data_IF_858112516414
#
_entry.id   IF_858112516414
#
_cell.length_a   1.000
_cell.length_b   1.000
_cell.length_c   1.000
_cell.angle_alpha   90.00
_cell.angle_beta   90.00
_cell.angle_gamma   90.00
#
_symmetry.space_group_name_H-M   'P 1'
#
loop_
_entity.id
_entity.type
_entity.pdbx_description
1 polymer ?
#
# COMPACT_ATOMS: atom_id res chain seq x y z
N UNK A 1 31.60 60.20 -12.41
CA UNK A 1 30.86 59.14 -12.12
C UNK A 1 32.36 58.59 -12.46
N UNK A 2 33.10 58.12 -11.34
CA UNK A 2 34.10 57.36 -11.25
C UNK A 2 34.24 56.16 -11.78
N UNK A 3 35.29 55.21 -12.26
CA UNK A 3 35.59 53.81 -13.22
C UNK A 3 35.03 52.87 -12.03
N UNK A 4 35.60 53.44 -10.42
CA UNK A 4 35.38 52.32 -9.42
C UNK A 4 34.36 52.48 -8.93
N UNK A 5 33.13 53.85 -9.38
CA UNK A 5 31.79 53.50 -8.47
C UNK A 5 31.00 53.17 -9.50
N UNK A 6 31.19 52.49 -11.31
CA UNK A 6 30.69 51.94 -12.14
C UNK A 6 30.91 50.35 -11.45
N UNK A 7 32.19 49.96 -11.39
CA UNK A 7 32.68 49.07 -11.01
C UNK A 7 31.80 47.85 -10.03
N UNK A 8 31.48 49.07 -8.77
CA UNK A 8 30.66 48.60 -7.44
C UNK A 8 29.32 48.70 -7.83
N UNK A 9 28.43 49.25 -8.66
CA UNK A 9 26.99 49.20 -9.11
C UNK A 9 27.02 48.03 -10.20
N UNK A 10 27.90 47.21 -10.75
CA UNK A 10 27.79 46.04 -11.37
C UNK A 10 27.91 45.15 -10.42
N UNK A 11 28.54 45.00 -9.60
CA UNK A 11 29.12 43.81 -8.71
C UNK A 11 27.63 43.80 -7.60
N UNK A 12 26.64 44.97 -7.17
CA UNK A 12 25.79 45.38 -6.21
C UNK A 12 24.68 44.37 -7.27
N UNK A 13 24.33 44.83 -8.71
CA UNK A 13 23.55 44.54 -9.58
C UNK A 13 23.29 42.86 -9.89
N UNK A 14 24.88 42.43 -9.82
CA UNK A 14 25.11 41.02 -9.99
C UNK A 14 24.50 40.07 -8.79
N UNK A 15 24.95 40.58 -7.37
CA UNK A 15 25.09 40.25 -6.14
C UNK A 15 23.08 40.25 -5.92
N UNK A 16 22.77 41.26 -6.36
CA UNK A 16 21.24 41.95 -6.14
C UNK A 16 20.14 40.20 -7.40
N UNK A 17 20.74 40.52 -8.30
CA UNK A 17 20.19 39.57 -9.46
C UNK A 17 20.48 37.80 -9.01
N UNK A 18 21.45 37.27 -8.58
CA UNK A 18 21.54 36.12 -7.77
C UNK A 18 20.76 35.59 -6.83
N UNK A 19 20.69 36.64 -5.64
CA UNK A 19 19.56 36.77 -4.70
C UNK A 19 18.46 36.61 -5.32
N UNK A 20 18.00 37.05 -6.14
CA UNK A 20 16.54 37.35 -7.18
C UNK A 20 16.52 35.72 -7.58
N UNK A 21 17.79 35.17 -7.95
CA UNK A 21 17.30 33.59 -8.71
C UNK A 21 17.23 32.80 -7.90
N UNK A 22 17.92 32.40 -6.70
CA UNK A 22 18.04 31.65 -5.74
C UNK A 22 16.29 31.73 -4.95
N UNK A 23 15.81 32.67 -5.04
CA UNK A 23 14.59 32.98 -4.28
C UNK A 23 13.53 32.46 -5.26
N UNK A 24 13.65 32.83 -6.56
CA UNK A 24 12.43 32.11 -7.64
C UNK A 24 12.76 30.52 -7.47
N UNK A 25 13.84 30.12 -8.01
CA UNK A 25 14.05 28.70 -7.72
C UNK A 25 13.94 28.00 -6.46
N UNK A 26 13.83 28.44 -5.25
CA UNK A 26 13.55 27.90 -4.06
C UNK A 26 12.11 28.08 -3.78
N UNK A 27 11.28 29.48 -4.49
CA UNK A 27 10.03 29.15 -4.55
C UNK A 27 9.20 28.52 -5.36
N UNK A 28 9.82 27.78 -6.33
CA UNK A 28 9.34 26.80 -7.31
C UNK A 28 9.46 25.38 -6.73
N UNK A 29 10.63 25.16 -6.01
CA UNK A 29 11.28 23.73 -5.54
C UNK A 29 10.39 23.48 -4.45
N UNK A 30 10.24 24.30 -3.11
CA UNK A 30 9.20 24.37 -2.02
C UNK A 30 8.34 23.57 -2.17
N UNK A 31 6.89 23.58 -3.43
CA UNK A 31 5.81 23.36 -3.33
C UNK A 31 6.41 21.73 -4.32
N UNK A 32 7.25 21.65 -4.85
CA UNK A 32 7.16 20.00 -5.31
C UNK A 32 7.96 19.22 -4.14
N UNK A 33 8.87 19.56 -3.84
CA UNK A 33 9.28 18.74 -2.80
C UNK A 33 8.27 18.60 -1.38
N UNK A 34 7.29 19.49 -0.64
CA UNK A 34 5.97 19.37 0.19
C UNK A 34 4.94 18.07 -0.85
N UNK A 35 4.46 18.52 -1.87
CA UNK A 35 4.18 17.68 -2.45
C UNK A 35 4.64 15.70 -2.59
N UNK A 36 5.72 16.01 -3.04
CA UNK A 36 6.84 14.60 -2.85
C UNK A 36 6.65 14.07 -1.63
N UNK A 37 6.70 14.55 -0.32
CA UNK A 37 6.75 14.08 0.68
C UNK A 37 5.21 13.46 1.10
N UNK A 38 4.68 14.92 0.80
CA UNK A 38 2.98 13.91 1.18
C UNK A 38 2.25 12.99 0.51
N UNK A 39 3.00 12.72 -1.19
CA UNK A 39 2.83 11.55 -1.89
C UNK A 39 2.94 10.45 -1.38
N UNK A 40 4.46 10.30 -0.50
CA UNK A 40 5.51 9.45 -0.24
C UNK A 40 4.65 8.78 1.08
N UNK A 41 4.01 9.69 1.91
CA UNK A 41 3.18 9.48 2.95
C UNK A 41 1.81 8.70 2.55
N UNK A 42 1.18 9.27 1.91
CA UNK A 42 0.37 8.29 1.26
C UNK A 42 0.81 7.05 0.77
N UNK A 43 1.66 7.23 0.16
CA UNK A 43 1.77 5.30 -0.67
C UNK A 43 2.07 4.21 0.95
N UNK A 44 2.77 4.72 1.14
CA UNK A 44 3.43 4.16 2.37
C UNK A 44 2.33 4.00 3.50
N UNK A 45 0.53 4.68 3.52
CA UNK A 45 -0.08 4.21 4.62
C UNK A 45 -0.88 3.58 3.64
N UNK A 46 -1.07 3.40 2.09
CA UNK A 46 -1.94 2.50 1.43
C UNK A 46 -1.05 1.70 0.94
N UNK A 47 0.05 1.17 1.04
CA UNK A 47 0.87 -0.37 1.21
C UNK A 47 0.31 -0.67 2.61
N UNK A 48 0.77 -0.13 3.46
CA UNK A 48 0.38 -0.79 4.75
C UNK A 48 -0.87 -0.74 4.93
N UNK A 49 -1.94 -0.44 4.77
CA UNK A 49 -3.41 -0.86 4.63
C UNK A 49 -3.48 -1.98 3.63
N UNK A 50 -3.29 -2.11 2.94
CA UNK A 50 -2.98 -3.35 1.93
C UNK A 50 -2.23 -4.96 2.43
N UNK A 51 -1.39 -4.29 3.21
CA UNK A 51 -0.65 -5.90 3.84
C UNK A 51 -1.71 -6.17 5.27
N UNK A 52 -2.10 -5.39 5.88
CA UNK A 52 -3.06 -5.53 7.24
C UNK A 52 -4.14 -6.30 6.18
N UNK A 53 -5.05 -5.59 5.24
CA UNK A 53 -6.13 -6.40 4.76
C UNK A 53 -5.45 -8.08 4.43
N UNK A 54 -4.84 -8.07 3.71
CA UNK A 54 -3.68 -9.01 3.49
C UNK A 54 -3.58 -10.39 4.52
N UNK A 55 -3.45 -9.32 5.19
CA UNK A 55 -2.84 -11.00 6.58
C UNK A 55 -3.99 -10.99 7.30
N UNK A 56 -4.90 -10.02 7.34
CA UNK A 56 -6.66 -10.35 7.83
C UNK A 56 -7.50 -11.44 7.12
N UNK A 57 -7.36 -11.51 5.64
CA UNK A 57 -7.72 -12.22 5.29
C UNK A 57 -7.46 -13.36 4.83
N UNK A 58 -5.98 -13.69 5.50
CA UNK A 58 -5.41 -15.23 5.68
C UNK A 58 -5.71 -15.52 6.77
N UNK A 59 -5.72 -14.68 8.03
CA UNK A 59 -6.20 -15.26 9.49
C UNK A 59 -7.66 -15.70 9.24
N UNK A 60 -8.57 -15.17 8.86
CA UNK A 60 -10.09 -15.33 8.45
C UNK A 60 -10.48 -16.26 7.84
N UNK A 61 -9.52 -16.76 6.69
CA UNK A 61 -9.92 -17.80 6.27
C UNK A 61 -9.29 -19.09 6.85
N UNK A 62 -8.37 -18.95 7.45
CA UNK A 62 -7.38 -20.06 8.01
C UNK A 62 -8.56 -19.99 9.49
N UNK A 63 -9.17 -19.37 10.21
CA UNK A 63 -9.83 -19.37 11.48
C UNK A 63 -11.30 -19.16 11.31
N UNK A 64 -11.72 -19.20 10.70
CA UNK A 64 -13.20 -19.25 10.26
C UNK A 64 -13.90 -17.76 11.29
N UNK A 65 -13.11 -17.18 11.46
CA UNK A 65 -13.63 -16.20 12.58
C UNK A 65 -13.73 -14.75 12.13
N UNK A 66 -15.03 -13.79 12.16
CA UNK A 66 -14.79 -12.63 11.68
C UNK A 66 -14.11 -12.02 12.62
N UNK A 67 -13.22 -11.06 11.64
CA UNK A 67 -12.41 -9.83 12.88
C UNK A 67 -12.32 -9.03 12.34
N UNK A 68 -12.82 -7.93 13.41
CA UNK A 68 -12.83 -6.05 12.80
C UNK A 68 -11.39 -6.03 12.86
N UNK A 69 -10.85 -5.11 11.60
CA UNK A 69 -9.68 -4.37 10.93
C UNK A 69 -9.91 -3.17 11.18
N UNK A 70 -9.19 -2.88 11.77
CA UNK A 70 -9.01 -0.94 11.29
C UNK A 70 -7.86 -0.93 10.70
N UNK A 71 -7.96 -0.23 9.56
CA UNK A 71 -7.53 -0.01 8.28
C UNK A 71 -7.13 2.19 8.51
N UNK A 72 -6.09 1.93 8.63
CA UNK A 72 -5.50 3.67 8.52
C UNK A 72 -6.11 4.81 7.47
N UNK A 73 -6.90 5.51 8.51
CA UNK A 73 -7.46 6.34 7.30
C UNK A 73 -8.77 6.21 6.03
N UNK A 74 -8.99 4.92 6.33
CA UNK A 74 -10.24 4.16 5.74
C UNK A 74 -11.28 5.14 5.86
N UNK A 75 -11.81 5.73 4.40
CA UNK A 75 -13.45 6.20 4.82
C UNK A 75 -14.75 5.49 5.31
N UNK A 76 -14.72 4.81 5.16
CA UNK A 76 -15.52 3.78 5.86
C UNK A 76 -15.59 2.58 6.65
N UNK A 77 -16.36 1.85 6.70
CA UNK A 77 -16.14 0.33 6.94
C UNK A 77 -15.24 -0.69 6.43
N UNK A 78 -14.60 -1.33 6.50
CA UNK A 78 -13.93 -2.50 5.75
C UNK A 78 -15.45 -3.67 4.88
N UNK A 79 -15.30 -3.80 3.82
CA UNK A 79 -16.45 -4.44 3.38
C UNK A 79 -15.42 -5.90 3.33
N UNK A 80 -16.70 -6.92 3.59
CA UNK A 80 -16.47 -7.70 4.11
C UNK A 80 -17.24 -9.20 3.22
N UNK A 81 -16.49 -10.34 2.16
CA UNK A 81 -17.04 -11.15 1.38
C UNK A 81 -16.64 -12.37 1.83
N UNK A 82 -17.31 -13.04 2.00
CA UNK A 82 -16.98 -14.66 2.51
C UNK A 82 -17.54 -15.45 1.86
N UNK A 83 -17.14 -16.31 0.87
CA UNK A 83 -17.83 -17.83 0.42
C UNK A 83 -16.81 -18.85 1.06
N UNK A 84 -17.64 -19.74 1.41
CA UNK A 84 -17.52 -20.85 2.32
C UNK A 84 -17.89 -22.12 1.11
N UNK A 85 -17.14 -22.97 0.72
CA UNK A 85 -17.26 -24.11 -0.61
C UNK A 85 -17.18 -25.32 0.46
N UNK A 86 -17.58 -26.43 -0.44
CA UNK A 86 -16.99 -27.37 0.32
C UNK A 86 -15.38 -28.46 0.49
N UNK A 87 -15.24 -27.48 -0.05
CA UNK A 87 -13.30 -27.90 -0.14
C UNK A 87 -12.37 -26.86 0.23
N UNK A 88 -13.13 -25.41 -0.33
CA UNK A 88 -11.68 -24.06 0.00
C UNK A 88 -13.00 -23.38 1.10
N UNK A 89 -12.70 -22.31 1.44
CA UNK A 89 -12.66 -21.26 2.07
C UNK A 89 -12.34 -19.42 1.20
N UNK A 90 -12.79 -19.11 0.55
CA UNK A 90 -12.59 -17.77 0.35
C UNK A 90 -12.85 -16.57 0.69
N UNK A 91 -12.32 -15.59 1.37
CA UNK A 91 -12.56 -14.28 1.86
C UNK A 91 -11.73 -12.96 1.66
N UNK A 92 -12.63 -12.62 0.87
CA UNK A 92 -12.43 -10.85 0.43
C UNK A 92 -12.74 -9.40 1.16
N UNK A 93 -11.48 -8.97 1.13
CA UNK A 93 -12.01 -7.37 2.23
C UNK A 93 -11.60 -6.53 0.86
N UNK A 94 -12.37 -5.59 1.19
CA UNK A 94 -12.03 -4.09 0.72
C UNK A 94 -12.13 -3.06 1.17
N UNK A 95 -11.33 -1.88 1.06
CA UNK A 95 -11.41 -0.95 2.31
C UNK A 95 -10.87 0.48 0.85
N UNK A 96 -11.69 1.58 1.14
CA UNK A 96 -11.42 2.66 0.74
C UNK A 96 -10.77 3.51 1.11
N UNK A 97 -9.41 4.12 0.61
CA UNK A 97 -8.61 5.14 1.78
C UNK A 97 -8.79 6.42 1.26
N UNK A 98 -8.87 6.50 0.42
CA UNK A 98 -9.02 8.16 -0.15
C UNK A 98 -10.82 8.13 -0.85
N UNK A 99 -11.44 9.34 -0.56
CA UNK A 99 -12.30 9.49 -0.91
C UNK A 99 -12.46 10.69 -1.57
N UNK A 100 -12.85 11.61 -3.05
CA UNK A 100 -12.66 13.14 -2.82
C UNK A 100 -14.08 12.61 -4.12
N UNK A 101 -14.83 13.82 -3.62
CA UNK A 101 -16.31 14.44 -4.70
C UNK A 101 -17.34 13.10 -4.86
N UNK A 102 -17.16 12.07 -3.55
CA UNK A 102 -18.29 11.08 -4.05
C UNK A 102 -17.69 9.90 -4.89
N UNK A 103 -16.19 10.12 -4.96
CA UNK A 103 -15.73 8.74 -6.11
C UNK A 103 -14.47 8.36 -5.17
N UNK A 104 -14.30 7.03 -5.07
CA UNK A 104 -13.39 6.28 -4.27
C UNK A 104 -11.84 6.06 -5.00
N UNK A 105 -11.45 7.18 -4.93
CA UNK A 105 -9.73 7.03 -5.59
C UNK A 105 -8.81 6.01 -5.23
N UNK A 106 -8.70 5.45 -4.13
CA UNK A 106 -7.76 4.64 -4.03
C UNK A 106 -8.70 3.47 -3.30
N UNK A 107 -9.35 2.39 -3.41
CA UNK A 107 -9.26 1.33 -3.31
C UNK A 107 -8.41 0.15 -2.87
N UNK A 108 -8.10 -0.33 -1.67
CA UNK A 108 -7.37 -1.59 -1.27
C UNK A 108 -8.08 -3.20 -1.78
N UNK A 109 -8.04 -3.63 -1.91
CA UNK A 109 -8.59 -5.03 -2.59
C UNK A 109 -7.66 -6.43 -1.95
N UNK A 110 -8.14 -7.11 -0.87
CA UNK A 110 -7.27 -8.41 -0.94
C UNK A 110 -8.25 -9.72 -1.20
N UNK A 111 -7.74 -10.68 -1.36
CA UNK A 111 -8.67 -11.90 -1.41
C UNK A 111 -7.64 -12.87 -0.78
N UNK A 112 -7.77 -14.17 0.09
CA UNK A 112 -7.58 -14.95 0.66
C UNK A 112 -8.28 -16.38 0.28
N UNK A 113 -7.42 -17.50 0.09
CA UNK A 113 -8.40 -18.75 -0.59
C UNK A 113 -7.39 -19.91 0.24
N UNK A 114 -7.98 -20.40 1.70
CA UNK A 114 -7.99 -21.77 1.96
C UNK A 114 -8.41 -22.69 1.74
N UNK A 115 -7.74 -24.25 1.19
CA UNK A 115 -8.29 -25.13 0.65
C UNK A 115 -8.50 -26.17 2.35
N UNK A 116 -10.09 -26.36 2.70
CA UNK A 116 -9.73 -27.45 3.79
C UNK A 116 -9.28 -28.61 3.54
N UNK A 117 -7.92 -28.96 4.09
CA UNK A 117 -7.71 -30.13 4.07
C UNK A 117 -8.54 -31.51 4.91
N UNK A 118 -9.50 -32.31 3.99
CA UNK A 118 -10.11 -33.63 4.85
C UNK A 118 -8.79 -34.71 5.25
N UNK A 119 -8.65 -34.88 6.85
CA UNK A 119 -7.65 -35.32 7.26
C UNK A 119 -7.66 -36.39 6.58
N UNK A 120 -9.05 -37.20 6.28
CA UNK A 120 -9.21 -38.22 5.78
C UNK A 120 -8.91 -38.72 4.71
N UNK A 121 -8.51 -38.20 3.89
CA UNK A 121 -7.99 -37.70 2.23
C UNK A 121 -7.16 -37.78 2.68
N UNK A 122 -6.37 -36.94 3.43
CA UNK A 122 -4.62 -36.84 3.87
C UNK A 122 -4.27 -37.83 4.18
N UNK A 123 -4.72 -38.66 4.86
CA UNK A 123 -4.69 -40.34 5.54
C UNK A 123 -4.16 -41.16 3.97
N UNK A 124 -5.36 -41.22 3.43
CA UNK A 124 -5.79 -42.13 2.39
C UNK A 124 -4.26 -41.82 1.61
N UNK A 125 -4.45 -40.37 0.89
CA UNK A 125 -3.19 -40.09 0.04
C UNK A 125 -1.94 -40.78 0.30
N UNK A 126 -1.21 -40.04 1.57
CA UNK A 126 0.04 -40.31 2.36
C UNK A 126 -0.20 -42.25 2.18
N UNK A 127 -0.89 -43.13 2.63
CA UNK A 127 -1.12 -44.65 2.77
C UNK A 127 -0.69 -44.84 1.29
N UNK A 128 -1.74 -44.57 0.70
CA UNK A 128 -1.26 -44.73 -0.90
C UNK A 128 0.29 -44.70 -1.57
N UNK A 129 0.58 -43.67 -0.98
CA UNK A 129 2.40 -43.01 -1.94
C UNK A 129 3.17 -43.65 -0.29
N UNK A 130 2.72 -44.51 0.39
CA UNK A 130 3.67 -45.41 1.01
C UNK A 130 3.36 -46.95 0.27
N UNK A 131 2.53 -47.33 0.06
CA UNK A 131 2.38 -48.67 -0.51
C UNK A 131 2.87 -48.44 -1.70
N UNK A 132 2.84 -47.43 -2.93
CA UNK A 132 3.74 -47.72 -3.97
C UNK A 132 5.07 -47.19 -3.76
N UNK A 133 5.70 -46.74 -2.95
CA UNK A 133 7.09 -46.86 -2.39
C UNK A 133 7.79 -48.15 -2.02
N UNK A 134 6.72 -48.82 -1.52
CA UNK A 134 6.99 -50.27 -1.06
C UNK A 134 7.14 -51.30 -2.31
N UNK A 135 6.30 -51.29 -3.20
CA UNK A 135 6.37 -52.29 -4.36
C UNK A 135 7.25 -51.66 -4.89
N UNK A 136 7.69 -50.63 -5.74
CA UNK A 136 8.54 -50.03 -6.34
C UNK A 136 10.27 -50.37 -6.22
N UNK A 137 10.32 -51.20 -4.94
CA UNK A 137 11.66 -52.05 -4.05
C UNK A 137 11.63 -53.52 -3.67
#
# INVERSE_FOLDING_TARGET
MSVRERKREKERRRRLMARASFTIETALLMPVLIFAIIMSVYLTVHVMNRTVLASSCVEQAVSGRSQEVNVLFASGAVSWKRADDENARTVSAQAATLHYSGSELWQSESTATYQKIRPVTAIRIARKAWTLKHELR
#
